data_IF_968223713113
#
_entry.id   IF_968223713113
#
_cell.length_a   1.000
_cell.length_b   1.000
_cell.length_c   1.000
_cell.angle_alpha   90.00
_cell.angle_beta   90.00
_cell.angle_gamma   90.00
#
_symmetry.space_group_name_H-M   'P 1'
#
loop_
_entity.id
_entity.type
_entity.pdbx_description
1 polymer ?
#
# COMPACT_ATOMS: atom_id res chain seq x y z
N UNK A 1 5.65 -20.78 -10.52
CA UNK A 1 5.66 -19.89 -10.00
C UNK A 1 6.65 -20.42 -8.54
N UNK A 2 7.37 -19.79 -7.90
CA UNK A 2 8.14 -20.32 -6.46
C UNK A 2 6.80 -20.18 -5.61
N UNK A 3 6.93 -21.45 -4.55
CA UNK A 3 6.00 -21.87 -3.70
C UNK A 3 5.88 -21.06 -2.55
N UNK A 4 6.97 -20.35 -2.50
CA UNK A 4 7.24 -19.22 -1.92
C UNK A 4 6.42 -18.28 -1.73
N UNK A 5 5.68 -17.36 -3.09
CA UNK A 5 5.22 -16.63 -3.69
C UNK A 5 3.70 -16.87 -3.24
N UNK A 6 3.62 -18.06 -3.03
CA UNK A 6 2.20 -18.49 -2.14
C UNK A 6 2.17 -18.02 -0.48
N UNK A 7 3.53 -18.37 0.13
CA UNK A 7 3.56 -18.03 1.69
C UNK A 7 3.47 -16.50 1.88
N UNK A 8 4.19 -15.55 1.03
CA UNK A 8 3.85 -14.15 0.67
C UNK A 8 2.51 -13.77 0.74
N UNK A 9 1.62 -14.44 -0.24
CA UNK A 9 0.73 -14.26 -0.60
C UNK A 9 -0.41 -14.43 0.62
N UNK A 10 -0.23 -15.64 1.39
CA UNK A 10 -1.33 -16.13 2.63
C UNK A 10 -0.80 -14.70 3.65
N UNK A 11 0.23 -14.36 4.00
CA UNK A 11 0.60 -13.48 4.78
C UNK A 11 0.00 -11.79 4.56
N UNK A 12 -0.20 -11.61 2.98
CA UNK A 12 -1.07 -10.45 2.62
C UNK A 12 -2.48 -10.63 2.72
N UNK A 13 -3.28 -12.30 2.39
CA UNK A 13 -4.46 -12.81 2.98
C UNK A 13 -4.60 -12.12 4.37
N UNK A 14 -3.92 -12.85 5.66
CA UNK A 14 -4.06 -12.45 7.06
C UNK A 14 -4.54 -10.95 7.47
N UNK A 15 -3.36 -9.94 6.81
CA UNK A 15 -2.99 -8.73 6.90
C UNK A 15 -3.93 -7.99 6.09
N UNK A 16 -4.98 -8.24 4.79
CA UNK A 16 -5.81 -7.82 4.58
C UNK A 16 -7.39 -8.05 5.14
N UNK A 17 -7.23 -9.23 5.72
CA UNK A 17 -8.27 -9.89 6.40
C UNK A 17 -8.52 -8.89 7.37
N UNK A 18 -7.57 -8.73 8.72
CA UNK A 18 -7.15 -7.55 9.47
C UNK A 18 -7.89 -6.51 9.51
N UNK A 19 -7.27 -5.89 8.57
CA UNK A 19 -7.60 -4.16 7.91
C UNK A 19 -8.98 -4.01 8.31
N UNK A 20 -9.43 -4.71 7.03
CA UNK A 20 -10.94 -4.76 7.15
C UNK A 20 -12.04 -5.00 7.67
N UNK A 21 -11.78 -6.20 8.11
CA UNK A 21 -12.87 -7.06 8.76
C UNK A 21 -13.64 -6.37 10.14
N UNK A 22 -12.64 -5.38 10.79
CA UNK A 22 -12.89 -4.77 12.03
C UNK A 22 -14.12 -3.32 11.45
N UNK A 23 -14.26 -3.06 10.08
CA UNK A 23 -15.05 -1.92 9.50
C UNK A 23 -16.46 -2.70 9.75
N UNK A 24 -16.63 -4.21 9.35
CA UNK A 24 -17.68 -5.02 9.43
C UNK A 24 -18.65 -5.06 10.47
N UNK A 25 -17.84 -4.84 11.63
CA UNK A 25 -17.93 -5.63 13.04
C UNK A 25 -18.10 -4.44 14.36
N UNK A 26 -17.95 -3.20 13.70
CA UNK A 26 -17.93 -2.01 14.78
C UNK A 26 -19.45 -1.89 15.89
N UNK A 27 -20.73 -2.39 15.08
CA UNK A 27 -21.62 -2.61 16.14
C UNK A 27 -21.62 -3.27 17.43
N UNK A 28 -20.70 -5.10 16.93
CA UNK A 28 -20.80 -5.93 17.33
C UNK A 28 -19.40 -5.78 18.54
N UNK A 29 -18.43 -4.71 18.23
CA UNK A 29 -17.52 -4.22 19.04
C UNK A 29 -18.05 -3.38 19.85
N UNK A 30 -18.65 -2.31 19.30
CA UNK A 30 -19.75 -1.34 20.36
C UNK A 30 -20.66 -1.99 21.51
N UNK A 31 -21.44 -2.59 21.04
CA UNK A 31 -21.85 -3.55 22.22
C UNK A 31 -21.59 -4.36 23.41
N UNK A 32 -19.95 -5.16 22.66
CA UNK A 32 -19.48 -6.34 23.39
C UNK A 32 -18.42 -5.48 24.31
N UNK A 33 -18.08 -3.98 23.87
CA UNK A 33 -17.39 -3.33 24.86
C UNK A 33 -18.02 -2.50 25.71
N UNK A 34 -19.74 -2.32 25.58
CA UNK A 34 -19.42 -1.39 25.86
C UNK A 34 -19.47 0.36 25.65
N UNK A 35 -19.26 0.64 24.81
CA UNK A 35 -18.55 2.17 23.59
C UNK A 35 -19.97 2.70 22.71
N UNK A 36 -19.70 3.57 22.49
CA UNK A 36 -20.10 4.10 21.34
C UNK A 36 -19.86 3.68 20.23
N UNK A 37 -20.44 3.53 18.93
CA UNK A 37 -20.31 2.50 17.46
C UNK A 37 -18.98 3.63 16.87
N UNK A 38 -19.37 5.25 17.23
CA UNK A 38 -17.76 6.05 17.08
C UNK A 38 -16.56 6.02 17.87
N UNK A 39 -16.84 5.50 18.86
CA UNK A 39 -15.85 4.95 19.49
C UNK A 39 -15.39 3.73 18.94
N UNK A 40 -15.80 2.36 18.74
CA UNK A 40 -15.27 1.50 18.09
C UNK A 40 -14.95 1.27 16.72
N UNK A 41 -15.30 2.53 16.09
CA UNK A 41 -14.13 2.99 15.15
C UNK A 41 -13.14 3.45 14.68
N UNK A 42 -12.63 3.76 16.31
CA UNK A 42 -10.85 4.05 16.59
C UNK A 42 -10.55 2.79 16.71
N UNK A 43 -11.17 1.70 16.49
CA UNK A 43 -9.72 0.41 16.08
C UNK A 43 -9.37 0.25 14.98
N UNK A 44 -10.26 0.91 13.65
CA UNK A 44 -9.44 0.38 12.38
C UNK A 44 -8.04 1.80 12.47
N UNK A 45 -8.97 3.28 13.21
CA UNK A 45 -7.82 4.35 13.24
C UNK A 45 -6.33 3.73 13.78
N UNK A 46 -6.70 2.95 15.24
CA UNK A 46 -5.48 2.45 15.66
C UNK A 46 -4.51 1.53 14.86
N UNK A 47 -5.40 0.69 14.28
CA UNK A 47 -4.02 -0.22 13.21
C UNK A 47 -3.80 0.46 12.28
N UNK A 48 -4.36 1.22 11.65
CA UNK A 48 -4.01 2.48 10.54
C UNK A 48 -2.89 3.45 11.11
N UNK A 49 -2.47 4.07 12.54
CA UNK A 49 -1.72 4.37 13.22
C UNK A 49 -0.27 3.61 13.63
N UNK A 50 -0.99 2.02 13.49
CA UNK A 50 0.13 1.22 13.89
C UNK A 50 1.14 1.09 12.94
N UNK A 51 0.39 0.93 11.52
CA UNK A 51 1.17 0.95 10.23
C UNK A 51 1.82 1.97 10.00
N UNK A 52 1.50 2.92 10.12
CA UNK A 52 2.01 4.18 10.16
C UNK A 52 3.11 4.76 10.42
N UNK A 53 3.37 4.11 11.86
CA UNK A 53 4.46 4.35 12.81
C UNK A 53 5.10 3.08 12.68
N UNK A 54 4.65 2.21 12.17
CA UNK A 54 5.19 0.27 12.45
C UNK A 54 6.30 0.25 10.93
N UNK A 55 5.89 0.66 9.72
CA UNK A 55 6.30 0.43 8.80
C UNK A 55 7.83 1.36 9.00
N UNK A 56 8.42 2.34 9.08
CA UNK A 56 9.35 2.51 8.78
C UNK A 56 10.30 2.46 9.60
N UNK A 57 9.77 2.24 11.48
CA UNK A 57 10.56 1.88 12.53
C UNK A 57 10.64 0.81 12.36
N UNK A 58 10.10 -0.64 11.99
CA UNK A 58 10.43 -2.16 11.98
C UNK A 58 11.41 -2.26 11.22
N UNK A 59 10.85 -1.90 9.64
CA UNK A 59 12.19 -1.66 8.63
C UNK A 59 13.18 -1.25 9.27
N UNK A 60 13.78 -0.57 9.78
CA UNK A 60 15.15 0.54 10.44
C UNK A 60 15.29 -0.77 10.77
N UNK A 61 14.65 -0.51 12.40
CA UNK A 61 15.50 -1.61 13.58
C UNK A 61 15.45 -3.15 12.81
N UNK A 62 14.84 -3.78 11.76
CA UNK A 62 15.11 -4.96 11.07
C UNK A 62 16.10 -4.91 10.39
N UNK A 63 16.47 -3.98 9.44
CA UNK A 63 17.80 -3.76 8.65
C UNK A 63 18.90 -4.54 8.53
N UNK A 64 19.27 -4.87 10.00
CA UNK A 64 20.11 -5.83 10.20
C UNK A 64 19.86 -7.27 10.14
N UNK A 65 18.76 -7.43 9.89
CA UNK A 65 17.80 -8.80 10.01
C UNK A 65 18.11 -9.55 9.04
N UNK A 66 18.34 -11.00 8.66
CA UNK A 66 18.30 -11.52 7.31
C UNK A 66 16.65 -11.64 7.00
N UNK A 67 16.46 -11.24 6.12
CA UNK A 67 14.35 -11.01 5.54
C UNK A 67 13.64 -12.27 5.44
N UNK A 68 13.98 -13.39 5.77
CA UNK A 68 13.17 -14.39 6.16
C UNK A 68 13.15 -14.46 7.76
N UNK A 69 14.15 -14.20 8.63
CA UNK A 69 14.05 -14.00 9.76
C UNK A 69 13.18 -13.14 10.21
N UNK A 70 13.50 -12.00 9.43
CA UNK A 70 12.46 -10.69 9.79
C UNK A 70 11.35 -10.62 9.64
N UNK A 71 10.78 -11.47 8.25
CA UNK A 71 9.18 -12.13 8.13
C UNK A 71 8.54 -12.82 9.07
N UNK A 72 9.62 -13.67 9.29
CA UNK A 72 8.90 -14.40 10.93
C UNK A 72 8.97 -13.99 12.00
N UNK A 73 9.45 -12.74 12.08
CA UNK A 73 9.22 -11.80 13.83
C UNK A 73 8.26 -11.06 13.23
N UNK A 74 8.02 -10.29 12.35
CA UNK A 74 6.98 -9.58 11.85
C UNK A 74 5.57 -10.32 11.84
N UNK A 75 5.33 -11.59 11.06
CA UNK A 75 4.15 -12.60 11.46
C UNK A 75 4.10 -12.76 12.87
N UNK A 76 5.28 -13.28 13.47
CA UNK A 76 4.62 -13.27 14.65
C UNK A 76 4.10 -12.31 15.55
N UNK A 77 4.80 -11.29 15.61
CA UNK A 77 4.16 -9.67 16.17
C UNK A 77 2.74 -9.68 15.31
N UNK A 78 2.24 -9.90 14.22
CA UNK A 78 1.21 -9.76 14.13
C UNK A 78 0.16 -10.67 14.74
N UNK A 79 0.12 -11.82 14.69
CA UNK A 79 -0.41 -13.26 15.34
C UNK A 79 -0.45 -12.54 16.20
N UNK A 80 0.58 -12.21 17.67
CA UNK A 80 0.17 -11.61 19.14
C UNK A 80 -0.83 -10.52 18.72
N UNK A 81 -0.56 -9.28 18.39
CA UNK A 81 -1.53 -8.57 17.97
C UNK A 81 -2.99 -9.08 17.72
N UNK A 82 -3.21 -10.11 16.73
CA UNK A 82 -4.48 -10.20 16.61
C UNK A 82 -4.69 -11.18 17.78
N UNK A 83 -4.02 -12.34 18.51
CA UNK A 83 -4.29 -13.09 19.52
C UNK A 83 -4.75 -12.37 20.93
N UNK A 84 -4.11 -10.50 20.95
CA UNK A 84 -4.32 -9.78 21.96
C UNK A 84 -5.42 -8.86 21.49
N UNK A 85 -6.21 -8.69 20.49
CA UNK A 85 -7.40 -8.27 20.06
C UNK A 85 -8.45 -9.32 20.20
N UNK A 86 -8.43 -10.24 20.03
CA UNK A 86 -9.73 -11.36 20.19
C UNK A 86 -9.75 -11.63 21.36
N UNK A 87 -8.66 -11.67 22.37
CA UNK A 87 -8.72 -11.51 24.08
C UNK A 87 -8.66 -10.29 24.84
N UNK A 88 -8.91 -9.12 24.17
CA UNK A 88 -9.40 -7.70 25.15
C UNK A 88 -10.25 -7.78 25.54
N UNK A 89 -10.27 -6.76 27.13
CA UNK A 89 -11.37 -7.47 27.81
C UNK A 89 -12.07 -5.86 27.90
N UNK A 90 -11.28 -4.88 27.12
CA UNK A 90 -11.71 -3.10 27.15
C UNK A 90 -11.43 -2.79 25.90
N UNK A 91 -11.88 -1.68 25.83
CA UNK A 91 -11.41 -0.81 24.16
C UNK A 91 -9.97 -0.49 24.35
N UNK A 92 -9.55 0.28 25.81
CA UNK A 92 -8.28 0.53 25.96
C UNK A 92 -7.16 -0.70 25.52
N UNK A 93 -7.21 -1.54 25.67
CA UNK A 93 -6.40 -2.95 25.78
C UNK A 93 -7.07 -3.54 23.67
N UNK A 94 -7.49 -3.19 23.88
CA UNK A 94 -8.28 -3.68 21.65
C UNK A 94 -7.81 -2.99 21.33
N UNK A 95 -6.87 -1.37 21.73
CA UNK A 95 -7.13 -0.38 20.98
C UNK A 95 -5.60 -0.85 21.06
N UNK A 96 -4.98 -0.71 21.98
CA UNK A 96 -3.21 -1.15 21.99
C UNK A 96 -2.78 -2.04 21.00
N UNK A 97 -4.27 -3.08 21.47
CA UNK A 97 -3.87 -4.57 20.49
C UNK A 97 -4.10 -4.39 18.91
N UNK A 98 -4.55 -3.03 18.58
CA UNK A 98 -5.20 -3.10 17.37
C UNK A 98 -3.83 -2.22 16.63
N UNK A 99 -3.04 -1.55 17.42
CA UNK A 99 -1.90 -0.68 17.15
C UNK A 99 -0.58 -1.42 17.12
N UNK A 100 -0.64 -2.45 18.03
CA UNK A 100 0.42 -4.02 17.64
C UNK A 100 0.54 -4.87 16.54
N UNK A 101 -1.27 -4.99 16.13
CA UNK A 101 -1.52 -5.81 14.88
C UNK A 101 -1.14 -4.73 13.76
N UNK A 102 -0.97 -3.82 13.84
CA UNK A 102 -0.67 -2.88 12.46
C UNK A 102 0.66 -2.27 12.36
N UNK A 103 1.50 -2.27 13.34
CA UNK A 103 2.62 -2.15 13.28
C UNK A 103 3.67 -3.16 12.45
N UNK A 104 3.78 -4.12 12.24
CA UNK A 104 4.14 -5.18 11.14
C UNK A 104 3.63 -5.03 10.01
N UNK A 105 2.86 -4.85 9.64
CA UNK A 105 1.95 -4.53 8.50
C UNK A 105 3.11 -4.06 7.07
N UNK A 106 3.01 -2.62 7.42
CA UNK A 106 4.29 -2.25 6.08
C UNK A 106 5.77 -2.73 6.04
N UNK A 107 6.16 -3.42 7.08
CA UNK A 107 7.31 -3.87 6.79
C UNK A 107 7.24 -5.30 6.58
N UNK A 108 5.98 -5.77 6.49
CA UNK A 108 5.80 -7.42 6.19
C UNK A 108 5.74 -6.77 4.35
N UNK A 109 5.12 -5.78 3.98
CA UNK A 109 5.16 -5.68 2.75
C UNK A 109 6.08 -5.75 1.60
N UNK A 110 6.61 -4.46 2.93
CA UNK A 110 8.24 -4.03 2.37
C UNK A 110 9.35 -4.92 2.29
N UNK A 111 9.56 -5.68 3.25
CA UNK A 111 10.43 -6.75 3.16
C UNK A 111 9.99 -8.04 2.14
N UNK A 112 8.29 -8.67 1.81
CA UNK A 112 8.11 -9.39 1.10
C UNK A 112 8.10 -8.89 -0.59
N UNK A 113 7.85 -7.82 -0.43
CA UNK A 113 8.38 -7.21 -1.82
C UNK A 113 9.45 -7.53 -2.95
N UNK A 114 10.71 -7.20 -1.33
CA UNK A 114 11.98 -7.38 -1.70
C UNK A 114 12.18 -8.94 -1.74
N UNK A 115 12.02 -9.79 -1.28
CA UNK A 115 11.65 -11.07 -0.90
C UNK A 115 11.33 -11.61 -2.24
N UNK A 116 9.96 -11.21 -2.55
CA UNK A 116 9.12 -12.02 -3.79
C UNK A 116 10.04 -11.46 -5.79
N UNK A 117 10.81 -10.27 -5.30
CA UNK A 117 11.50 -10.10 -6.70
C UNK A 117 12.80 -10.25 -6.47
N UNK A 118 13.34 -10.89 -5.81
CA UNK A 118 14.38 -11.92 -5.40
C UNK A 118 14.34 -13.33 -6.05
N UNK A 119 13.10 -13.99 -5.47
CA UNK A 119 13.08 -15.65 -5.87
C UNK A 119 12.53 -15.68 -7.47
N UNK A 120 12.51 -14.16 -8.49
CA UNK A 120 12.32 -14.59 -9.77
C UNK A 120 13.37 -13.76 -10.51
N UNK A 121 13.51 -14.11 -11.80
CA UNK A 121 14.16 -13.41 -12.93
C UNK A 121 13.87 -11.66 -13.01
N UNK A 122 14.53 -10.78 -13.08
CA UNK A 122 14.25 -9.92 -13.32
C UNK A 122 13.38 -8.80 -13.96
N UNK A 123 13.04 -9.81 -15.25
CA UNK A 123 12.08 -8.65 -15.85
C UNK A 123 10.72 -9.24 -15.98
N UNK A 124 10.69 -10.52 -14.43
CA UNK A 124 9.22 -10.92 -13.59
C UNK A 124 9.37 -10.65 -12.29
N UNK A 125 10.09 -9.65 -11.94
CA UNK A 125 9.97 -8.91 -10.34
C UNK A 125 8.73 -8.36 -10.08
N UNK A 126 7.88 -7.19 -11.08
CA UNK A 126 6.60 -6.97 -10.21
C UNK A 126 5.70 -7.76 -10.99
N UNK A 127 5.77 -9.02 -11.57
CA UNK A 127 5.06 -10.26 -11.63
C UNK A 127 4.79 -10.89 -9.96
N UNK A 128 6.19 -11.32 -9.70
CA UNK A 128 6.02 -11.51 -7.93
C UNK A 128 5.44 -10.80 -7.27
N UNK A 129 6.07 -9.22 -7.00
CA UNK A 129 5.25 -8.17 -6.02
C UNK A 129 3.83 -8.53 -6.05
N UNK A 130 3.13 -8.82 -7.54
CA UNK A 130 1.73 -8.24 -8.05
C UNK A 130 0.91 -9.93 -7.37
N UNK A 131 1.67 -11.16 -7.10
CA UNK A 131 1.04 -12.22 -6.50
C UNK A 131 1.18 -12.17 -5.29
N UNK A 132 2.32 -11.55 -4.76
CA UNK A 132 1.64 -11.18 -3.03
C UNK A 132 0.44 -10.16 -2.93
N UNK A 133 0.90 -9.43 -3.32
CA UNK A 133 -1.00 -8.57 -3.20
C UNK A 133 -1.75 -9.33 -3.53
N UNK A 134 -1.95 -9.96 -4.75
CA UNK A 134 -3.17 -11.11 -4.89
C UNK A 134 -4.03 -11.11 -3.44
N UNK A 135 -2.88 -12.04 -2.47
CA UNK A 135 -3.56 -12.17 -0.84
C UNK A 135 -4.48 -11.13 -0.43
N UNK A 136 -4.14 -9.93 -0.61
CA UNK A 136 -4.57 -8.95 0.04
C UNK A 136 -6.05 -8.53 -0.89
N UNK A 137 -6.38 -8.72 -1.81
CA UNK A 137 -7.39 -8.38 -2.90
C UNK A 137 -8.22 -9.86 -2.53
N UNK A 138 -7.45 -10.98 -2.55
CA UNK A 138 -8.37 -12.08 -2.18
C UNK A 138 -9.44 -11.90 -0.54
N UNK A 139 -8.58 -11.34 -0.05
CA UNK A 139 -8.94 -11.33 1.88
C UNK A 139 -9.97 -10.28 1.52
N UNK A 140 -10.33 -9.26 0.55
CA UNK A 140 -11.56 -8.36 0.56
C UNK A 140 -12.50 -9.19 -0.24
N UNK A 141 -12.07 -10.25 -0.74
CA UNK A 141 -13.73 -11.28 -1.51
C UNK A 141 -13.62 -12.12 -0.75
N UNK A 142 -13.22 -13.08 0.01
CA UNK A 142 -13.54 -14.23 1.24
C UNK A 142 -13.28 -14.03 2.55
N UNK A 143 -11.71 -13.36 2.95
CA UNK A 143 -11.05 -13.18 4.23
C UNK A 143 -12.40 -12.08 5.03
N UNK A 144 -12.61 -10.99 4.38
CA UNK A 144 -13.26 -10.10 5.43
C UNK A 144 -14.74 -10.44 5.13
N UNK A 145 -15.68 -10.60 4.25
CA UNK A 145 -16.92 -11.79 4.35
C UNK A 145 -17.14 -12.31 5.12
N UNK A 146 -16.29 -13.66 4.93
CA UNK A 146 -15.91 -15.04 5.96
C UNK A 146 -15.93 -14.29 7.40
N UNK A 147 -14.98 -13.07 7.74
CA UNK A 147 -14.30 -12.50 9.14
C UNK A 147 -15.62 -12.05 9.84
N UNK A 148 -16.32 -10.94 9.25
CA UNK A 148 -17.31 -10.51 9.63
C UNK A 148 -18.51 -11.48 9.84
N UNK A 149 -19.20 -12.66 9.02
CA UNK A 149 -19.85 -13.44 9.07
C UNK A 149 -19.57 -14.23 10.15
N UNK A 150 -18.72 -14.53 10.38
CA UNK A 150 -17.91 -15.53 11.72
C UNK A 150 -18.37 -14.26 13.11
N UNK A 151 -17.41 -13.29 13.03
CA UNK A 151 -17.70 -12.49 14.03
C UNK A 151 -19.34 -11.51 14.23
N UNK A 152 -20.28 -11.67 13.60
CA UNK A 152 -21.52 -11.36 13.93
C UNK A 152 -22.19 -12.34 14.33
N UNK A 153 -21.83 -13.65 14.05
CA UNK A 153 -22.84 -14.78 14.39
C UNK A 153 -21.95 -15.34 16.07
N UNK A 154 -21.02 -15.18 15.78
CA UNK A 154 -20.09 -16.22 17.30
C UNK A 154 -19.35 -14.80 18.57
N UNK A 155 -19.49 -13.92 17.99
CA UNK A 155 -19.08 -12.50 18.40
C UNK A 155 -17.50 -12.15 17.68
N UNK A 156 -17.36 -11.21 17.87
CA UNK A 156 -16.16 -10.04 16.76
C UNK A 156 -14.69 -10.78 17.25
N UNK A 157 -14.65 -11.24 18.45
CA UNK A 157 -13.55 -12.17 19.13
C UNK A 157 -13.14 -12.84 18.35
N UNK A 158 -14.23 -14.12 17.81
CA UNK A 158 -13.68 -15.09 16.78
C UNK A 158 -13.18 -14.65 15.46
N UNK A 159 -13.43 -13.49 14.93
CA UNK A 159 -12.80 -12.70 13.68
C UNK A 159 -11.58 -12.49 13.95
N UNK A 160 -11.05 -12.29 15.19
CA UNK A 160 -9.57 -11.71 15.33
C UNK A 160 -8.86 -12.96 15.95
N UNK A 161 -9.39 -13.97 16.27
CA UNK A 161 -8.95 -15.82 16.48
C UNK A 161 -9.14 -16.31 15.22
N UNK A 162 -9.55 -15.97 14.33
CA UNK A 162 -9.23 -16.75 12.83
C UNK A 162 -8.38 -16.52 12.14
N UNK A 163 -7.94 -14.98 12.49
CA UNK A 163 -6.58 -13.64 11.99
C UNK A 163 -6.10 -14.48 12.31
N UNK A 164 -5.93 -14.91 13.32
CA UNK A 164 -4.62 -15.03 14.49
C UNK A 164 -3.84 -16.91 13.75
N UNK A 165 -5.17 -17.78 13.53
CA UNK A 165 -4.99 -18.48 12.98
C UNK A 165 -4.35 -18.80 11.30
N UNK A 166 -5.35 -17.74 10.67
CA UNK A 166 -4.16 -17.65 9.57
C UNK A 166 -2.97 -16.78 9.55
N UNK A 167 -2.32 -16.24 10.36
CA UNK A 167 -0.84 -15.89 10.95
C UNK A 167 -0.41 -16.70 10.98
N UNK A 168 -1.10 -17.74 11.75
CA UNK A 168 -0.19 -19.19 12.20
C UNK A 168 0.08 -19.78 11.10
N UNK A 169 -0.77 -20.17 9.97
CA UNK A 169 -0.19 -20.92 8.72
C UNK A 169 0.29 -19.82 7.87
N UNK A 170 0.23 -18.74 7.75
CA UNK A 170 1.56 -18.27 7.26
C UNK A 170 3.02 -18.40 7.94
N UNK A 171 3.04 -18.37 9.24
CA UNK A 171 4.17 -19.03 9.79
C UNK A 171 4.91 -19.93 9.50
N UNK A 172 3.50 -21.03 9.35
CA UNK A 172 4.28 -22.48 9.00
C UNK A 172 4.50 -22.56 7.70
N UNK A 173 3.84 -21.67 6.19
CA UNK A 173 4.48 -21.35 5.03
C UNK A 173 5.27 -20.92 4.75
N UNK A 174 5.65 -19.98 5.97
CA UNK A 174 7.24 -18.93 5.59
C UNK A 174 8.24 -19.27 5.65
N UNK A 175 8.30 -20.79 6.99
CA UNK A 175 9.25 -21.57 7.33
C UNK A 175 9.92 -22.74 6.27
N UNK A 176 8.44 -23.42 5.48
CA UNK A 176 8.60 -24.42 5.03
C UNK A 176 9.27 -23.82 3.53
N UNK A 177 8.27 -22.54 2.81
CA UNK A 177 8.43 -22.39 1.44
C UNK A 177 9.25 -21.17 1.06
N UNK A 178 9.71 -20.39 1.89
CA UNK A 178 10.68 -19.25 1.82
C UNK A 178 11.89 -20.06 2.49
N UNK A 179 13.26 -19.88 1.35
CA UNK A 179 14.42 -20.19 1.19
C UNK A 179 15.05 -19.08 1.83
N UNK A 180 16.45 -20.56 2.86
CA UNK A 180 17.03 -19.01 3.53
C UNK A 180 17.89 -17.91 2.52
N UNK A 181 17.74 -16.45 2.79
CA UNK A 181 18.50 -15.75 1.78
C UNK A 181 20.15 -15.06 2.80
N UNK A 182 21.04 -14.98 1.80
CA UNK A 182 22.01 -14.78 2.33
C UNK A 182 21.53 -13.52 3.16
N UNK A 183 22.57 -12.78 3.78
CA UNK A 183 22.67 -11.64 4.63
C UNK A 183 23.10 -10.88 3.15
N UNK A 184 22.30 -10.09 2.77
CA UNK A 184 22.55 -8.70 2.03
C UNK A 184 23.53 -7.66 2.92
N UNK A 185 24.44 -6.99 2.46
CA UNK A 185 24.92 -5.76 2.72
C UNK A 185 24.43 -4.65 3.53
N UNK A 186 24.49 -5.17 4.81
CA UNK A 186 23.38 -4.74 6.03
C UNK A 186 23.79 -3.40 6.01
N UNK A 187 22.95 -2.47 5.00
CA UNK A 187 22.94 -0.84 5.32
C UNK A 187 22.20 -0.68 7.10
N UNK A 188 23.42 0.19 7.83
CA UNK A 188 22.24 0.46 9.19
C UNK A 188 21.33 1.28 8.76
N UNK A 189 20.94 1.21 10.24
CA UNK A 189 19.41 2.67 10.46
C UNK A 189 19.34 3.25 9.74
N UNK A 190 21.15 4.45 9.97
CA UNK A 190 21.28 5.35 9.55
C UNK A 190 21.07 5.42 8.27
N UNK A 191 21.53 4.47 7.26
CA UNK A 191 21.56 4.68 6.18
C UNK A 191 20.49 4.54 5.59
N UNK A 192 19.32 3.17 5.80
CA UNK A 192 17.86 3.69 5.73
C UNK A 192 17.14 4.37 5.97
N UNK A 193 17.43 5.12 6.61
CA UNK A 193 17.06 6.46 6.98
C UNK A 193 17.50 7.73 6.14
N UNK A 194 18.50 8.18 5.43
CA UNK A 194 19.31 8.83 5.07
C UNK A 194 18.45 8.32 3.34
N UNK A 195 18.55 7.49 2.85
CA UNK A 195 17.81 6.90 1.67
C UNK A 195 16.41 7.58 1.56
N UNK A 196 15.59 7.60 2.34
CA UNK A 196 13.99 8.43 2.28
C UNK A 196 14.10 9.53 2.46
N UNK A 197 15.53 10.56 2.21
CA UNK A 197 15.23 11.72 2.21
C UNK A 197 15.76 12.12 0.33
N UNK A 198 15.73 11.25 -0.23
CA UNK A 198 16.33 10.88 -1.64
C UNK A 198 14.40 11.52 -2.38
N UNK A 199 14.87 13.09 -3.06
CA UNK A 199 14.08 13.52 -3.73
C UNK A 199 13.17 12.63 -4.39
N UNK A 200 13.14 11.46 -5.03
CA UNK A 200 12.94 11.28 -5.95
C UNK A 200 12.17 9.97 -4.81
N UNK A 201 12.13 9.12 -4.16
CA UNK A 201 11.62 8.55 -3.11
C UNK A 201 10.03 9.36 -2.62
N UNK A 202 10.85 10.57 -2.14
CA UNK A 202 9.87 11.55 -1.54
C UNK A 202 8.53 11.83 -2.50
N UNK A 203 9.11 12.22 -4.00
CA UNK A 203 7.95 12.18 -4.98
C UNK A 203 7.39 11.14 -4.83
N UNK A 204 7.94 10.27 -4.86
CA UNK A 204 6.89 8.77 -5.46
C UNK A 204 6.09 8.59 -4.09
N UNK A 205 6.31 8.65 -2.97
CA UNK A 205 5.30 8.76 -1.75
C UNK A 205 4.47 10.09 -1.54
N UNK A 206 4.63 11.05 -2.27
CA UNK A 206 3.60 12.00 -2.28
C UNK A 206 2.81 11.38 -3.46
N UNK A 207 3.30 10.85 -4.41
CA UNK A 207 2.41 10.52 -5.59
C UNK A 207 1.85 9.20 -5.23
N UNK A 208 1.81 8.50 -4.32
CA UNK A 208 1.06 7.73 -3.29
C UNK A 208 0.19 8.30 -2.51
N UNK A 209 0.36 8.96 -1.88
CA UNK A 209 -0.46 9.37 -1.42
C UNK A 209 -1.55 10.39 -1.72
N UNK A 210 -0.86 11.29 -2.40
CA UNK A 210 -2.21 12.02 -3.56
C UNK A 210 -3.17 11.08 -4.55
N UNK A 211 -2.30 9.98 -5.11
CA UNK A 211 -3.22 9.64 -5.89
C UNK A 211 -3.78 8.34 -5.55
N UNK A 212 -3.50 7.87 -4.77
CA UNK A 212 -4.56 6.59 -3.97
C UNK A 212 -5.42 7.42 -3.07
N UNK A 213 -5.07 8.83 -2.64
CA UNK A 213 -6.11 9.54 -1.91
C UNK A 213 -7.85 9.83 -2.65
N UNK A 214 -7.64 9.70 -4.24
CA UNK A 214 -8.14 9.75 -5.34
C UNK A 214 -9.41 8.89 -4.88
N UNK A 215 -9.06 7.37 -4.99
CA UNK A 215 -9.15 6.14 -4.73
C UNK A 215 -10.33 6.35 -3.45
N UNK A 216 -9.05 6.71 -2.38
CA UNK A 216 -10.08 6.58 -0.85
C UNK A 216 -10.98 7.74 -0.72
N UNK A 217 -11.02 8.75 -1.40
CA UNK A 217 -12.27 9.62 -1.00
C UNK A 217 -13.21 9.02 -1.95
N UNK A 218 -13.53 8.40 -3.29
CA UNK A 218 -14.38 7.55 -3.17
C UNK A 218 -15.18 6.49 -2.56
N UNK A 219 -13.83 5.78 -2.29
CA UNK A 219 -13.89 4.06 -1.77
C UNK A 219 -14.91 4.60 -0.31
N UNK A 220 -14.35 5.13 0.68
CA UNK A 220 -14.93 5.70 1.87
C UNK A 220 -16.71 6.04 1.83
N UNK A 221 -17.13 6.29 0.56
CA UNK A 221 -18.84 7.05 0.82
C UNK A 221 -19.39 5.69 -0.31
N UNK A 222 -18.76 4.78 -1.20
CA UNK A 222 -19.29 4.20 -2.05
C UNK A 222 -20.62 3.17 -1.08
N UNK A 223 -20.95 2.82 -0.37
CA UNK A 223 -22.16 2.23 0.74
C UNK A 223 -22.96 3.49 0.41
N UNK A 224 -22.91 5.30 1.27
CA UNK A 224 -24.06 5.94 1.45
C UNK A 224 -23.85 6.34 0.21
N UNK A 225 -23.16 6.49 -1.08
CA UNK A 225 -23.69 7.27 -2.37
C UNK A 225 -24.34 6.12 -3.37
N UNK A 226 -24.45 4.71 -2.90
CA UNK A 226 -25.00 3.37 -3.21
C UNK A 226 -26.34 4.02 -2.93
N UNK A 227 -26.62 3.65 -1.25
CA UNK A 227 -27.95 3.96 -0.85
C UNK A 227 -28.64 5.20 -1.06
N UNK A 228 -28.12 6.38 -1.21
CA UNK A 228 -28.92 7.41 -1.42
C UNK A 228 -28.88 7.48 -2.42
N UNK A 229 -28.21 7.47 -3.79
CA UNK A 229 -28.13 7.97 -5.20
C UNK A 229 -28.50 6.44 -6.24
N UNK A 230 -28.59 5.63 -5.38
CA UNK A 230 -28.91 4.34 -6.52
C UNK A 230 -30.28 3.71 -5.68
N UNK A 231 -30.32 3.64 -4.65
CA UNK A 231 -31.78 3.20 -3.68
C UNK A 231 -31.60 1.77 -3.66
N UNK A 232 -30.47 1.70 -3.86
CA UNK A 232 -29.77 -0.27 -2.76
C UNK A 232 -30.21 -0.54 -1.61
N UNK A 233 -30.84 -1.41 -1.53
CA UNK A 233 -30.70 -2.11 0.10
C UNK A 233 -29.52 -1.82 0.50
N UNK A 234 -29.06 -1.68 2.18
CA UNK A 234 -27.79 -2.23 2.68
C UNK A 234 -27.41 -3.59 2.30
N UNK A 235 -27.94 -4.31 2.56
CA UNK A 235 -27.83 -5.79 2.60
C UNK A 235 -27.56 -6.05 1.13
N UNK A 236 -27.37 -5.49 0.07
CA UNK A 236 -27.55 -5.36 -1.14
C UNK A 236 -26.06 -4.73 -1.73
N UNK A 237 -25.21 -3.69 -0.57
CA UNK A 237 -24.20 -3.34 -0.49
C UNK A 237 -22.57 -4.54 -0.44
N UNK A 238 -22.79 -4.97 0.19
CA UNK A 238 -21.82 -6.15 0.24
C UNK A 238 -21.56 -6.82 -1.01
N UNK A 239 -22.49 -7.20 -1.84
CA UNK A 239 -22.43 -7.89 -3.35
C UNK A 239 -21.84 -6.69 -3.79
N UNK A 240 -22.06 -5.63 -3.91
CA UNK A 240 -21.27 -4.43 -4.43
C UNK A 240 -19.79 -4.44 -4.69
N UNK A 241 -19.57 -4.18 -3.03
CA UNK A 241 -18.04 -4.64 -2.29
C UNK A 241 -17.35 -5.81 -2.39
N UNK A 242 -18.06 -6.72 -3.04
CA UNK A 242 -17.64 -8.27 -3.60
C UNK A 242 -17.23 -8.33 -5.09
N UNK A 243 -17.82 -7.57 -6.09
CA UNK A 243 -17.65 -7.26 -7.10
C UNK A 243 -16.19 -6.10 -7.46
N UNK A 244 -16.28 -5.08 -6.47
CA UNK A 244 -15.54 -4.25 -6.59
C UNK A 244 -14.18 -4.93 -6.01
N UNK A 245 -14.19 -5.67 -5.25
CA UNK A 245 -13.02 -7.15 -4.99
C UNK A 245 -12.45 -7.60 -6.06
N UNK A 246 -13.65 -8.17 -6.83
CA UNK A 246 -13.40 -8.85 -7.82
C UNK A 246 -12.14 -8.17 -8.78
N UNK A 247 -13.23 -6.57 -9.33
CA UNK A 247 -12.21 -5.79 -10.06
C UNK A 247 -10.90 -5.68 -9.44
N UNK A 248 -10.35 -5.68 -8.31
CA UNK A 248 -9.03 -5.19 -7.51
C UNK A 248 -8.79 -6.99 -8.04
N UNK A 249 -8.81 -8.15 -8.02
CA UNK A 249 -8.20 -8.88 -8.28
C UNK A 249 -7.69 -9.11 -9.65
N UNK A 250 -8.57 -9.00 -10.59
CA UNK A 250 -8.38 -8.95 -11.73
C UNK A 250 -7.22 -7.75 -12.40
N UNK A 251 -7.07 -6.38 -11.40
CA UNK A 251 -6.44 -5.38 -12.00
C UNK A 251 -5.37 -5.80 -11.22
N UNK A 252 -5.33 -6.55 -10.14
CA UNK A 252 -4.10 -7.08 -9.12
C UNK A 252 -3.36 -8.10 -10.38
N UNK A 253 -3.66 -9.07 -10.88
CA UNK A 253 -3.67 -9.87 -12.03
C UNK A 253 -2.65 -9.54 -13.20
N UNK A 254 -2.90 -8.34 -14.39
CA UNK A 254 -2.81 -7.43 -15.00
C UNK A 254 -1.34 -6.43 -14.15
N UNK A 255 -1.77 -6.29 -13.34
CA UNK A 255 -0.59 -5.08 -12.71
C UNK A 255 0.79 -5.73 -13.02
N UNK A 256 0.81 -6.71 -12.33
CA UNK A 256 2.44 -7.63 -12.62
C UNK A 256 3.22 -7.71 -14.13
N UNK A 257 2.38 -8.30 -14.91
CA UNK A 257 2.74 -8.09 -16.42
C UNK A 257 2.95 -7.05 -17.10
N UNK A 258 2.31 -6.06 -17.18
CA UNK A 258 2.00 -4.69 -17.30
C UNK A 258 3.48 -4.17 -16.91
N UNK A 259 3.34 -3.84 -15.71
CA UNK A 259 4.71 -3.46 -14.95
C UNK A 259 6.10 -3.71 -15.08
N UNK A 260 6.31 -5.53 -15.67
CA UNK A 260 7.16 -6.04 -16.02
C UNK A 260 7.37 -5.22 -17.44
N UNK A 261 6.67 -5.10 -18.51
CA UNK A 261 7.11 -4.76 -20.08
C UNK A 261 7.16 -2.97 -19.65
N UNK A 262 6.53 -2.28 -18.75
CA UNK A 262 6.43 -0.77 -19.26
C UNK A 262 5.99 -0.48 -17.54
N UNK A 263 6.67 -0.15 -16.75
CA UNK A 263 6.39 0.46 -15.40
C UNK A 263 6.18 1.54 -15.60
N UNK A 264 6.65 2.87 -16.69
CA UNK A 264 6.13 4.23 -16.04
C UNK A 264 4.33 4.31 -17.13
N UNK A 265 4.54 3.62 -18.53
CA UNK A 265 3.14 3.89 -19.17
C UNK A 265 2.26 3.34 -18.43
N UNK A 266 1.88 2.23 -17.84
CA UNK A 266 1.05 1.64 -16.61
C UNK A 266 0.89 2.48 -15.54
N UNK A 267 1.94 2.96 -14.97
CA UNK A 267 1.38 3.77 -14.07
C UNK A 267 0.87 5.01 -14.46
N UNK A 268 1.19 6.03 -15.48
CA UNK A 268 0.34 7.04 -15.92
C UNK A 268 -0.80 6.73 -16.81
N UNK A 269 -1.10 5.76 -17.26
CA UNK A 269 -1.96 4.21 -17.89
C UNK A 269 -3.54 4.49 -16.64
N UNK A 270 -2.49 3.83 -15.56
CA UNK A 270 -3.41 3.56 -14.40
C UNK A 270 -3.97 4.59 -14.10
N UNK A 271 -3.50 5.81 -13.68
CA UNK A 271 -4.25 7.23 -13.23
C UNK A 271 -4.92 7.88 -13.87
N UNK A 272 -4.46 7.84 -15.45
CA UNK A 272 -5.40 8.41 -16.38
C UNK A 272 -7.09 7.86 -16.35
N UNK A 273 -6.89 6.82 -16.19
CA UNK A 273 -7.53 5.66 -16.43
C UNK A 273 -8.81 5.73 -15.17
N UNK A 274 -8.05 5.80 -14.01
CA UNK A 274 -8.42 5.50 -12.96
C UNK A 274 -9.27 7.77 -12.76
N UNK A 275 -8.54 8.43 -13.17
CA UNK A 275 -9.67 9.63 -13.01
C UNK A 275 -10.51 9.73 -14.21
N UNK A 276 -10.41 9.20 -14.92
CA UNK A 276 -11.75 8.81 -16.08
C UNK A 276 -12.51 7.99 -15.53
N UNK A 277 -12.26 6.97 -15.28
CA UNK A 277 -13.90 6.14 -14.18
C UNK A 277 -14.70 6.53 -13.05
N UNK A 278 -13.32 7.39 -12.37
CA UNK A 278 -13.92 8.32 -11.39
C UNK A 278 -15.10 9.45 -12.06
N UNK A 279 -14.54 10.43 -12.79
CA UNK A 279 -15.75 11.09 -13.69
C UNK A 279 -16.67 10.33 -14.21
N UNK A 280 -16.78 8.99 -14.64
CA UNK A 280 -18.10 8.19 -15.52
C UNK A 280 -18.66 7.91 -14.08
N UNK A 281 -18.00 7.57 -12.81
CA UNK A 281 -18.70 6.70 -12.05
C UNK A 281 -19.89 8.08 -11.30
N UNK A 282 -19.11 9.38 -11.12
CA UNK A 282 -20.11 10.72 -10.95
C UNK A 282 -21.42 10.72 -11.78
N UNK A 283 -21.07 9.99 -12.70
CA UNK A 283 -22.62 10.75 -13.74
C UNK A 283 -23.39 9.44 -13.62
N UNK A 284 -23.00 8.12 -13.53
CA UNK A 284 -23.39 7.22 -13.55
C UNK A 284 -24.03 6.63 -12.38
N UNK A 285 -23.49 7.06 -11.26
CA UNK A 285 -24.06 6.60 -10.10
C UNK A 285 -25.36 6.01 -9.60
N UNK A 286 -26.09 6.90 -10.20
CA UNK A 286 -27.70 6.93 -10.12
C UNK A 286 -28.59 5.66 -10.52
N UNK A 287 -27.81 4.80 -11.73
CA UNK A 287 -27.78 3.84 -12.48
C UNK A 287 -27.45 2.68 -12.02
N UNK A 288 -28.15 1.41 -11.33
CA UNK A 288 -27.42 0.53 -11.00
C UNK A 288 -26.57 -0.07 -12.13
N UNK A 289 -26.96 -0.26 -13.07
CA UNK A 289 -26.21 -1.90 -13.86
C UNK A 289 -24.80 -0.74 -14.06
N UNK A 290 -24.89 0.31 -14.61
CA UNK A 290 -23.42 0.77 -15.07
C UNK A 290 -22.54 1.38 -14.03
N UNK A 291 -23.10 1.95 -12.71
CA UNK A 291 -22.59 2.28 -11.72
C UNK A 291 -21.69 0.67 -10.95
N UNK A 292 -22.48 -0.36 -11.44
CA UNK A 292 -21.91 -1.65 -11.08
C UNK A 292 -20.41 -1.82 -11.66
N UNK A 293 -20.63 -1.70 -12.99
CA UNK A 293 -19.88 -1.99 -14.43
C UNK A 293 -18.31 -0.93 -13.91
N UNK A 294 -18.67 0.52 -13.53
CA UNK A 294 -17.16 1.65 -13.39
C UNK A 294 -16.82 1.22 -12.24
N UNK A 295 -17.76 0.95 -10.99
CA UNK A 295 -17.27 0.46 -9.81
C UNK A 295 -16.10 -0.50 -9.64
N UNK A 296 -16.39 -1.31 -10.69
CA UNK A 296 -16.05 -2.64 -10.86
C UNK A 296 -14.52 -2.26 -11.42
N UNK A 297 -14.56 -2.10 -12.44
CA UNK A 297 -13.56 -1.02 -12.97
C UNK A 297 -12.80 -0.25 -12.06
N UNK A 298 -13.10 0.84 -11.58
CA UNK A 298 -12.47 1.42 -10.55
C UNK A 298 -11.82 0.43 -9.98
N UNK A 299 -12.17 -0.23 -9.19
CA UNK A 299 -11.30 -1.28 -8.42
C UNK A 299 -9.95 -2.08 -8.43
N UNK A 300 -10.30 -2.35 -10.10
CA UNK A 300 -9.50 -3.05 -10.62
C UNK A 300 -8.60 -2.19 -11.19
N UNK A 301 -8.64 -0.66 -11.54
CA UNK A 301 -7.33 0.24 -12.12
C UNK A 301 -6.96 0.82 -10.45
N UNK A 302 -7.92 0.67 -9.20
CA UNK A 302 -7.17 1.25 -7.83
C UNK A 302 -5.92 0.37 -8.20
N UNK A 303 -5.68 -0.95 -7.86
CA UNK A 303 -5.03 -2.44 -7.84
C UNK A 303 -4.02 -2.23 -8.59
N UNK A 304 -4.47 -2.45 -10.35
CA UNK A 304 -3.22 -1.89 -11.27
C UNK A 304 -2.14 -1.46 -10.92
N UNK A 305 -2.53 0.25 -10.23
CA UNK A 305 -1.62 1.39 -10.19
C UNK A 305 -0.22 1.14 -8.37
N UNK A 306 -1.05 -0.07 -7.80
CA UNK A 306 -0.26 -0.51 -6.45
C UNK A 306 1.47 -1.28 -7.16
N UNK A 307 1.32 -2.22 -7.78
CA UNK A 307 2.23 -2.95 -8.49
C UNK A 307 3.24 -1.44 -8.57
N UNK A 308 3.24 -0.90 -9.77
CA UNK A 308 4.05 0.10 -10.59
C UNK A 308 4.27 1.14 -9.75
N UNK A 309 3.45 1.73 -8.50
CA UNK A 309 3.81 2.71 -7.48
C UNK A 309 5.17 1.95 -6.82
N UNK A 310 4.76 0.69 -6.08
CA UNK A 310 5.62 0.13 -5.31
C UNK A 310 7.13 -0.51 -6.26
N UNK A 311 6.79 -0.77 -7.05
CA UNK A 311 8.27 -1.51 -7.92
C UNK A 311 8.95 0.20 -8.38
N UNK A 312 8.44 0.86 -8.50
CA UNK A 312 9.13 2.47 -9.00
C UNK A 312 9.55 3.18 -7.60
N UNK A 313 8.97 2.80 -6.53
CA UNK A 313 9.90 3.28 -4.65
C UNK A 313 11.08 2.50 -4.57
N UNK A 314 10.91 0.78 -4.88
CA UNK A 314 12.05 -0.03 -4.74
C UNK A 314 13.54 0.11 -5.60
N UNK A 315 12.86 1.00 -6.84
CA UNK A 315 13.99 1.17 -8.35
C UNK A 315 14.47 2.37 -7.62
N UNK A 316 13.92 3.02 -7.02
CA UNK A 316 14.63 4.92 -6.85
C UNK A 316 15.27 4.76 -5.46
N UNK A 317 14.92 3.53 -4.58
CA UNK A 317 15.61 3.49 -3.18
C UNK A 317 16.56 2.59 -3.43
N UNK A 318 17.45 2.51 -4.25
CA UNK A 318 18.43 1.55 -4.33
C UNK A 318 19.33 0.95 -3.35
N UNK A 319 19.53 1.69 -2.33
CA UNK A 319 20.18 1.62 -0.96
C UNK A 319 19.13 1.05 0.12
N UNK A 320 18.23 1.10 -0.29
CA UNK A 320 17.26 1.21 0.86
C UNK A 320 15.67 0.61 -0.01
N UNK A 321 15.75 -0.67 -0.11
CA UNK A 321 14.37 -0.70 -1.20
C UNK A 321 13.02 -1.44 -0.38
N UNK A 322 13.61 -2.24 0.73
CA UNK A 322 13.19 -2.36 1.78
C UNK A 322 12.71 -1.25 2.34
N UNK A 323 12.91 -0.48 3.05
CA UNK A 323 12.38 0.96 3.59
C UNK A 323 11.09 1.67 2.67
N UNK A 324 11.71 1.77 1.40
CA UNK A 324 11.08 2.26 0.17
C UNK A 324 9.37 1.67 0.44
N UNK A 325 9.78 0.33 0.15
CA UNK A 325 8.44 -0.49 -0.03
C UNK A 325 7.68 -0.50 1.45
N UNK A 326 8.01 -0.52 2.26
CA UNK A 326 7.62 -0.78 3.31
C UNK A 326 6.71 1.20 3.71
N UNK A 327 7.38 2.20 3.90
CA UNK A 327 6.64 3.36 3.79
C UNK A 327 5.75 3.58 2.64
N UNK A 328 6.07 3.00 1.81
CA UNK A 328 4.35 2.70 0.90
C UNK A 328 3.26 2.30 1.42
N UNK A 329 3.04 1.70 2.35
CA UNK A 329 2.42 1.28 2.84
C UNK A 329 1.82 2.11 3.86
N UNK A 330 3.08 3.29 4.51
CA UNK A 330 2.55 4.27 5.25
C UNK A 330 1.59 5.50 4.42
N UNK A 331 2.25 5.67 3.48
CA UNK A 331 1.74 6.25 2.18
C UNK A 331 0.14 6.25 1.79
N UNK A 332 -0.09 4.74 1.69
CA UNK A 332 -1.68 4.64 1.69
C UNK A 332 -2.57 4.71 2.56
N UNK A 333 -1.91 4.32 4.16
CA UNK A 333 -2.85 4.88 5.02
C UNK A 333 -3.05 6.25 5.19
N UNK A 334 -1.76 7.32 4.99
CA UNK A 334 -2.21 8.66 4.92
C UNK A 334 -3.16 8.40 3.83
N UNK A 335 -2.85 8.45 2.83
CA UNK A 335 -3.60 8.63 1.98
C UNK A 335 -5.70 8.27 2.04
N UNK A 336 -5.29 6.93 2.75
CA UNK A 336 -6.81 6.48 2.75
C UNK A 336 -7.43 7.91 4.17
N UNK A 337 -6.91 7.95 5.08
CA UNK A 337 -7.28 9.06 6.01
C UNK A 337 -7.39 10.37 5.14
N UNK A 338 -6.50 11.31 4.24
CA UNK A 338 -7.11 12.02 3.84
C UNK A 338 -7.58 12.15 2.56
N UNK A 339 -8.10 10.94 1.72
CA UNK A 339 -8.96 10.72 1.02
C UNK A 339 -10.16 11.14 1.60
N UNK A 340 -10.47 9.96 3.01
CA UNK A 340 -11.91 9.96 3.20
C UNK A 340 -12.22 11.38 3.78
N UNK A 341 -11.10 12.06 4.38
CA UNK A 341 -11.42 13.17 4.93
C UNK A 341 -11.97 14.50 3.92
N UNK A 342 -11.33 14.38 2.96
CA UNK A 342 -11.31 14.99 1.69
C UNK A 342 -12.87 15.14 0.95
N UNK A 343 -12.94 13.60 0.75
CA UNK A 343 -14.68 13.28 0.27
C UNK A 343 -15.63 13.73 1.40
N UNK A 344 -15.47 13.76 2.68
CA UNK A 344 -16.54 14.19 3.94
C UNK A 344 -16.48 15.49 3.65
N UNK A 345 -15.38 16.15 3.46
CA UNK A 345 -15.56 17.84 3.50
C UNK A 345 -16.62 18.27 2.41
N UNK A 346 -16.05 17.72 0.87
CA UNK A 346 -17.51 18.07 -0.17
C UNK A 346 -18.64 17.72 0.62
N UNK A 347 -19.39 16.45 0.91
CA UNK A 347 -20.52 16.21 1.34
C UNK A 347 -20.91 17.41 2.01
N UNK A 348 -20.37 17.52 3.18
CA UNK A 348 -20.29 18.46 4.15
C UNK A 348 -20.74 19.76 3.63
N UNK A 349 -20.21 20.13 2.68
CA UNK A 349 -20.72 21.15 2.26
C UNK A 349 -21.74 21.36 1.18
N UNK A 350 -22.40 20.63 0.94
CA UNK A 350 -23.35 20.41 0.07
C UNK A 350 -23.32 19.97 -1.10
N UNK A 351 -22.15 19.49 -1.43
CA UNK A 351 -21.97 19.51 -3.01
C UNK A 351 -22.31 17.57 -3.76
N UNK A 352 -23.43 17.31 -2.48
CA UNK A 352 -23.94 15.75 -2.81
C UNK A 352 -23.62 14.77 -2.83
N UNK A 353 -23.77 13.72 -2.59
CA UNK A 353 -23.14 12.41 -2.51
C UNK A 353 -22.59 11.94 -3.52
N UNK A 354 -22.36 12.06 -4.59
CA UNK A 354 -21.12 11.97 -5.49
C UNK A 354 -20.28 12.34 -5.64
N UNK A 355 -20.34 13.95 -4.85
CA UNK A 355 -19.06 14.73 -5.02
C UNK A 355 -17.57 13.95 -4.71
N UNK A 356 -17.48 13.36 -3.92
CA UNK A 356 -16.51 12.80 -3.14
C UNK A 356 -15.68 11.78 -4.84
N UNK A 357 -16.23 11.40 -5.75
CA UNK A 357 -16.11 10.92 -6.76
C UNK A 357 -14.70 11.78 -7.69
N UNK A 358 -15.49 13.43 -7.79
CA UNK A 358 -14.63 14.20 -8.75
C UNK A 358 -13.42 14.85 -7.93
N UNK A 359 -14.29 14.53 -6.42
CA UNK A 359 -12.14 14.83 -5.43
C UNK A 359 -11.58 13.43 -6.11
N UNK A 360 -11.66 12.79 -5.82
CA UNK A 360 -10.97 11.04 -6.21
C UNK A 360 -10.61 11.22 -7.90
N UNK A 361 -11.04 11.94 -8.74
CA UNK A 361 -10.49 12.01 -10.06
C UNK A 361 -9.96 13.13 -10.28
N UNK A 362 -9.89 14.44 -9.01
CA UNK A 362 -8.97 15.71 -9.01
C UNK A 362 -6.98 15.32 -8.75
N UNK A 363 -7.94 14.05 -7.64
CA UNK A 363 -6.38 13.95 -6.77
C UNK A 363 -5.40 12.52 -8.13
N UNK A 364 -6.49 12.05 -8.79
CA UNK A 364 -5.61 10.94 -9.16
C UNK A 364 -5.03 11.68 -10.62
N UNK A 365 -5.42 12.86 -11.11
CA UNK A 365 -4.95 13.78 -12.31
C UNK A 365 -4.00 14.57 -11.12
N UNK A 366 -3.73 14.93 -9.89
CA UNK A 366 -2.46 15.35 -9.76
C UNK A 366 -1.56 14.13 -9.11
N UNK A 367 -1.81 13.48 -9.07
CA UNK A 367 -0.80 12.32 -8.54
C UNK A 367 -0.11 11.52 -9.85
N UNK A 368 -1.08 11.57 -11.39
CA UNK A 368 -0.53 11.17 -12.53
C UNK A 368 0.50 12.80 -13.15
N UNK A 369 0.07 14.07 -12.89
CA UNK A 369 0.99 14.55 -12.79
C UNK A 369 2.60 14.70 -11.55
N UNK A 370 2.25 14.76 -10.82
CA UNK A 370 3.72 14.25 -9.68
C UNK A 370 3.89 13.28 -10.39
N UNK A 371 3.85 12.14 -10.92
CA UNK A 371 4.22 10.44 -11.53
C UNK A 371 4.90 10.93 -12.66
N UNK A 372 4.35 11.70 -13.33
CA UNK A 372 4.92 12.29 -14.58
C UNK A 372 6.16 13.67 -14.65
N UNK A 373 6.10 14.28 -13.58
CA UNK A 373 7.28 15.36 -13.09
C UNK A 373 8.39 14.70 -13.00
N UNK A 374 7.96 13.25 -11.74
CA UNK A 374 9.35 12.36 -11.37
C UNK A 374 9.93 11.81 -12.48
N UNK A 375 9.04 11.28 -13.64
CA UNK A 375 9.68 10.97 -14.73
C UNK A 375 10.40 12.22 -15.97
N UNK A 376 9.98 12.99 -15.65
CA UNK A 376 11.02 13.95 -16.61
C UNK A 376 12.51 14.46 -15.43
N UNK A 377 12.13 14.82 -14.20
CA UNK A 377 13.44 14.48 -13.62
C UNK A 377 14.63 13.67 -13.85
N UNK A 378 13.94 12.24 -13.87
CA UNK A 378 15.09 11.26 -14.21
C UNK A 378 15.97 11.25 -15.62
N UNK A 379 14.98 11.57 -16.15
CA UNK A 379 15.57 11.29 -17.96
C UNK A 379 16.21 12.63 -17.80
N UNK A 380 16.51 13.87 -17.32
CA UNK A 380 17.61 15.43 -16.98
C UNK A 380 18.50 14.81 -16.27
N UNK A 381 18.55 14.42 -15.07
CA UNK A 381 19.47 13.30 -14.69
C UNK A 381 20.67 12.25 -15.50
N UNK A 382 20.08 11.84 -16.42
CA UNK A 382 20.26 10.46 -17.23
C UNK A 382 21.20 11.40 -18.39
N UNK A 383 20.60 12.39 -18.69
CA UNK A 383 21.36 12.68 -20.07
C UNK A 383 22.54 13.65 -19.28
N UNK A 384 22.45 14.53 -18.37
CA UNK A 384 23.35 15.32 -17.89
C UNK A 384 24.59 14.19 -17.37
N UNK A 385 24.22 13.03 -16.79
CA UNK A 385 25.50 11.92 -16.46
C UNK A 385 26.24 11.78 -17.75
N UNK A 386 25.29 11.33 -18.81
CA UNK A 386 26.10 11.00 -20.27
C UNK A 386 27.17 12.01 -20.85
N UNK A 387 26.51 13.30 -20.61
CA UNK A 387 27.07 14.41 -21.02
C UNK A 387 28.57 14.50 -20.13
N UNK A 388 28.77 14.12 -19.00
CA UNK A 388 29.32 14.45 -18.01
C UNK A 388 30.53 13.17 -18.10
N UNK A 389 30.43 11.79 -18.52
CA UNK A 389 30.73 11.00 -19.31
C UNK A 389 31.32 10.94 -20.21
N UNK A 390 30.56 11.43 -21.39
CA UNK A 390 31.21 11.65 -22.35
C UNK A 390 32.50 12.91 -22.63
N UNK A 391 32.43 13.93 -21.23
CA UNK A 391 33.66 15.07 -21.83
C UNK A 391 34.45 14.04 -20.92
N UNK A 392 35.49 13.28 -21.08
CA UNK A 392 36.35 12.39 -20.73
C UNK A 392 37.48 13.24 -19.82
N UNK A 393 38.17 12.43 -18.86
CA UNK A 393 39.49 13.09 -18.17
C UNK A 393 40.08 13.98 -18.59
N UNK A 394 40.30 14.45 -19.47
CA UNK A 394 41.22 15.37 -20.89
C UNK A 394 40.77 16.69 -20.32
N UNK A 395 39.87 17.32 -19.80
CA UNK A 395 39.43 18.88 -19.13
C UNK A 395 40.04 18.99 -18.45
N UNK A 396 40.76 18.55 -17.52
CA UNK A 396 41.74 19.03 -15.96
C UNK A 396 43.35 19.30 -16.39
N UNK A 397 43.59 18.84 -17.55
CA UNK A 397 45.25 18.88 -17.93
C UNK A 397 45.23 20.84 -18.60
N UNK A 398 44.54 21.43 -19.02
CA UNK A 398 44.56 22.86 -19.58
C UNK A 398 44.20 23.77 -17.94
N UNK A 399 44.98 23.73 -17.35
CA UNK A 399 44.87 25.37 -16.49
C UNK A 399 46.41 25.33 -16.45
N UNK A 400 46.37 26.58 -17.15
CA UNK A 400 47.57 27.34 -17.10
C UNK A 400 49.03 27.30 -15.55
N UNK A 401 49.83 26.94 -15.57
CA UNK A 401 50.33 27.11 -14.30
C UNK A 401 51.09 28.57 -14.01
N UNK A 402 50.13 28.92 -13.19
CA UNK A 402 50.55 30.43 -12.69
C UNK A 402 52.71 30.05 -12.24
N UNK A 403 53.51 30.57 -13.56
CA UNK A 403 54.61 30.62 -12.92
C UNK A 403 55.25 31.34 -11.99
N UNK A 404 55.70 30.73 -10.54
CA UNK A 404 56.35 30.95 -9.80
C UNK A 404 57.73 31.70 -10.56
N UNK A 405 57.64 33.35 -10.36
CA UNK A 405 58.49 33.92 -10.65
C UNK A 405 59.27 34.17 -9.63
N UNK A 406 60.64 33.12 -9.27
CA UNK A 406 61.97 33.39 -8.70
C UNK A 406 62.50 34.74 -9.22
N UNK A 407 62.45 35.67 -8.01
CA UNK A 407 63.36 36.68 -7.57
C UNK A 407 64.45 35.96 -7.56
N UNK A 408 65.89 37.32 -8.48
CA UNK A 408 67.47 36.17 -8.15
C UNK A 408 67.83 37.83 -7.57
N UNK A 409 68.09 37.62 -6.43
CA UNK A 409 69.05 39.07 -5.71
C UNK A 409 69.44 38.29 -3.98
N UNK A 410 70.30 38.07 -3.63
CA UNK A 410 71.34 37.87 -2.46
C UNK A 410 71.49 36.19 -1.71
#
# INVERSE_FOLDING_TARGET
MPLALFALAVVAFGIGTTEFVSMGLLPQIADGLAVSVPTAGNVVSAYALGVVIGAPLLTAIGARVPHKRLLLMLTGVFVVGNVASALAPNFELLFAARVLAGLPHGALFGVGAVVASKLVAPDRAARAVSMMFLGLTVANIVGVPAGTALGQQLGWRFAYAAVAVIGVLALAALVRLVPHQPRGEQAGVMHELRAMKNKQVLLGLVTAVVGFGGFFAMYSYLVPMLTHLTGISDSSTTLVLALFGVGMTLGTLVAGPLTDRALRPTLYGGFALLAAALVTLHFVIGHLVPALIVITITGGLSSLITTPVQMLLMAKAHEAPTMAAASNHSAFNLANAGGAWLGGLVIAAGWGWSSPTLVGAALAVVGLALAAAGGYLDRDRRASKVVLSSAGPGAEQDRPTAACAQDPST
#
